data_IF_525978749783
#
_entry.id   IF_525978749783
#
_cell.length_a   1.000
_cell.length_b   1.000
_cell.length_c   1.000
_cell.angle_alpha   90.00
_cell.angle_beta   90.00
_cell.angle_gamma   90.00
#
_symmetry.space_group_name_H-M   'P 1'
#
loop_
_entity.id
_entity.type
_entity.pdbx_description
1 polymer ?
#
# COMPACT_ATOMS: atom_id res chain seq x y z
N UNK A 1 -8.91 -2.09 18.13
CA UNK A 1 -8.74 -1.12 17.53
C UNK A 1 -8.65 -1.66 16.16
N UNK A 2 -9.49 -0.97 14.85
CA UNK A 2 -9.71 -1.72 13.68
C UNK A 2 -8.57 -0.84 13.05
N UNK A 3 -7.82 -2.26 11.94
CA UNK A 3 -6.94 -2.13 11.40
C UNK A 3 -6.96 -1.69 10.22
N UNK A 4 -6.71 -0.59 9.96
CA UNK A 4 -6.79 -0.62 8.55
C UNK A 4 -5.36 0.04 7.62
N UNK A 5 -4.96 -0.55 6.61
CA UNK A 5 -3.43 -0.20 5.95
C UNK A 5 -3.73 0.84 5.02
N UNK A 6 -2.43 1.65 5.07
CA UNK A 6 -2.48 2.78 4.86
C UNK A 6 -1.51 2.52 3.57
N UNK A 7 -1.86 3.03 2.24
CA UNK A 7 -0.95 3.16 1.26
C UNK A 7 -0.70 4.29 0.75
N UNK A 8 0.67 4.58 0.33
CA UNK A 8 1.83 6.00 -0.22
C UNK A 8 2.48 5.12 -1.18
N UNK A 9 1.60 6.28 -2.38
CA UNK A 9 1.83 6.31 -3.94
C UNK A 9 2.37 7.56 -4.30
N UNK A 10 4.00 6.91 -4.38
CA UNK A 10 5.01 8.16 -5.44
C UNK A 10 5.16 8.13 -6.86
N UNK A 11 5.69 8.91 -7.39
CA UNK A 11 5.83 8.42 -8.48
C UNK A 11 7.40 8.30 -8.78
N UNK A 12 7.91 7.76 -9.77
CA UNK A 12 9.40 6.72 -9.55
C UNK A 12 9.99 7.64 -10.08
N UNK A 13 9.70 8.82 -10.77
CA UNK A 13 10.31 9.59 -12.19
C UNK A 13 10.79 11.20 -10.76
N UNK A 14 9.78 11.23 -10.83
CA UNK A 14 9.94 12.57 -9.35
C UNK A 14 10.14 12.07 -8.17
N UNK A 15 9.82 11.10 -7.57
CA UNK A 15 10.37 11.20 -6.30
C UNK A 15 9.35 11.27 -5.02
N UNK A 16 8.15 11.88 -5.74
CA UNK A 16 7.25 12.58 -5.09
C UNK A 16 6.27 11.72 -5.00
N UNK A 17 5.05 12.48 -3.49
CA UNK A 17 4.29 11.61 -3.43
C UNK A 17 2.99 12.31 -3.95
N UNK A 18 2.07 11.34 -4.72
CA UNK A 18 1.48 11.36 -5.55
C UNK A 18 -0.02 11.08 -4.85
N UNK A 19 0.07 10.71 -4.10
CA UNK A 19 -1.65 10.27 -2.92
C UNK A 19 -1.21 9.12 -1.98
N UNK A 20 -1.98 9.38 -1.28
CA UNK A 20 -2.36 8.52 -0.31
C UNK A 20 -3.44 8.18 0.59
N UNK A 21 -3.65 6.82 0.60
CA UNK A 21 -4.98 6.07 0.68
C UNK A 21 -4.80 5.20 1.72
N UNK A 22 -6.20 5.00 2.28
CA UNK A 22 -6.43 4.04 3.01
C UNK A 22 -7.49 3.08 2.99
N UNK A 23 -6.95 1.82 3.01
CA UNK A 23 -7.77 0.52 3.33
C UNK A 23 -9.58 0.42 3.49
N UNK A 24 -10.53 0.23 3.43
CA UNK A 24 -11.53 0.28 4.23
C UNK A 24 -11.52 -0.89 5.20
N UNK A 25 -11.52 -0.92 6.59
CA UNK A 25 -11.24 -1.16 7.41
C UNK A 25 -11.78 -2.79 7.69
N UNK A 26 -13.32 -2.46 6.88
CA UNK A 26 -14.04 -4.06 6.83
C UNK A 26 -13.63 -4.92 6.03
N UNK A 27 -12.96 -4.71 4.80
CA UNK A 27 -13.02 -5.03 3.93
C UNK A 27 -11.43 -5.16 3.00
N UNK A 28 -10.98 -4.48 3.58
CA UNK A 28 -9.27 -4.12 2.85
C UNK A 28 -9.53 -3.20 1.46
N UNK A 29 -10.69 -2.90 1.38
CA UNK A 29 -10.14 -2.35 -0.21
C UNK A 29 -10.28 -0.93 -0.01
N UNK A 30 -9.17 -0.89 -1.60
CA UNK A 30 -9.13 1.11 -1.99
C UNK A 30 -9.32 0.93 -3.16
N UNK A 31 -9.18 2.44 -3.66
CA UNK A 31 -8.93 2.39 -4.69
C UNK A 31 -8.02 3.69 -4.97
N UNK A 32 -7.49 3.17 -6.21
CA UNK A 32 -6.12 4.66 -6.63
C UNK A 32 -6.23 4.68 -8.08
N UNK A 33 -6.58 5.81 -8.46
CA UNK A 33 -6.40 6.85 -9.69
C UNK A 33 -4.91 6.76 -10.30
N UNK A 34 -4.84 6.34 -11.50
CA UNK A 34 -3.33 6.04 -11.68
C UNK A 34 -3.09 6.43 -13.44
N UNK A 35 -2.09 7.71 -13.54
CA UNK A 35 -1.99 8.29 -14.99
C UNK A 35 -1.45 7.04 -16.18
N UNK A 36 -1.65 6.81 -16.93
CA UNK A 36 -1.45 5.95 -17.82
C UNK A 36 -0.42 6.00 -18.60
N UNK A 37 0.31 4.93 -17.94
CA UNK A 37 2.11 4.82 -18.67
C UNK A 37 2.86 5.31 -17.82
N UNK A 38 2.39 5.94 -16.80
CA UNK A 38 3.78 6.33 -15.91
C UNK A 38 4.02 4.85 -14.26
N UNK A 39 5.28 5.26 -13.65
CA UNK A 39 5.51 4.30 -12.93
C UNK A 39 5.62 4.73 -12.13
N UNK A 40 4.90 4.17 -10.78
CA UNK A 40 4.82 4.24 -9.62
C UNK A 40 5.54 3.06 -8.30
N UNK A 41 6.61 4.16 -7.20
CA UNK A 41 6.89 3.39 -6.33
C UNK A 41 5.44 2.89 -5.40
N UNK A 42 4.40 1.96 -5.19
CA UNK A 42 3.45 1.78 -4.50
C UNK A 42 4.46 1.26 -2.63
N UNK A 43 3.97 1.55 -1.67
CA UNK A 43 4.42 1.30 -0.30
C UNK A 43 2.80 1.09 0.79
N UNK A 44 2.55 -0.03 1.05
CA UNK A 44 1.44 -0.34 1.80
C UNK A 44 2.02 -0.60 3.67
N UNK A 45 1.57 -0.08 4.61
CA UNK A 45 1.91 -0.43 5.95
C UNK A 45 0.55 -0.60 6.92
N UNK A 46 0.99 -0.90 7.75
CA UNK A 46 -0.26 -1.60 8.90
C UNK A 46 0.69 -2.07 10.20
N UNK A 47 0.10 -1.56 11.33
CA UNK A 47 0.01 -1.49 12.56
C UNK A 47 0.71 -3.22 12.63
N UNK A 48 1.52 -3.34 13.43
CA UNK A 48 1.63 -5.06 13.55
C UNK A 48 2.35 -5.41 12.11
N UNK A 49 2.59 -5.18 11.54
CA UNK A 49 2.69 -5.95 9.65
C UNK A 49 4.27 -4.82 9.12
N UNK A 50 4.73 -5.95 8.53
CA UNK A 50 5.80 -5.96 8.06
C UNK A 50 5.80 -4.83 6.65
N UNK A 51 6.24 -3.79 6.21
CA UNK A 51 5.47 -2.66 5.24
C UNK A 51 5.92 -3.57 3.78
N UNK A 52 5.17 -3.48 2.96
CA UNK A 52 5.42 -3.72 1.79
C UNK A 52 5.40 -2.72 0.78
N UNK A 53 6.72 -2.88 0.20
CA UNK A 53 6.97 -2.21 -1.83
C UNK A 53 7.11 -3.23 -2.30
N UNK A 54 6.28 -1.98 -3.64
CA UNK A 54 6.68 -2.75 -5.11
C UNK A 54 6.36 -1.20 -6.17
N UNK A 55 6.84 -1.83 -7.03
CA UNK A 55 6.97 -0.81 -8.28
C UNK A 55 5.14 -1.49 -9.43
N UNK A 56 4.45 -0.21 -9.94
CA UNK A 56 3.08 -0.30 -10.63
C UNK A 56 3.50 0.54 -11.24
N UNK A 57 3.85 -0.38 -12.73
CA UNK A 57 3.38 0.30 -13.95
C UNK A 57 1.88 0.52 -14.51
N UNK A 58 1.61 1.61 -14.84
CA UNK A 58 0.16 1.95 -14.63
C UNK A 58 -0.41 1.40 -17.00
N UNK A 59 -0.23 0.37 -16.91
CA UNK A 59 -0.31 -0.15 -18.56
C UNK A 59 -1.82 -0.13 -18.83
N UNK A 60 -2.03 0.91 -19.65
CA UNK A 60 -3.58 1.40 -19.91
C UNK A 60 -3.36 1.42 -21.66
N UNK A 61 -3.29 0.76 -22.39
CA UNK A 61 -3.17 0.79 -23.71
C UNK A 61 -4.40 0.85 -24.46
N UNK A 62 -4.59 2.22 -24.94
CA UNK A 62 -6.05 2.76 -25.43
C UNK A 62 -7.01 3.39 -24.38
N UNK A 63 -6.84 3.74 -23.14
CA UNK A 63 -7.85 4.50 -22.85
C UNK A 63 -7.85 4.27 -21.38
N UNK A 64 -8.67 4.26 -20.32
CA UNK A 64 -8.53 3.78 -18.92
C UNK A 64 -8.66 2.40 -18.66
N UNK A 65 -8.17 2.02 -17.85
CA UNK A 65 -8.33 -0.06 -17.62
C UNK A 65 -8.03 -0.29 -15.94
N UNK A 66 -8.83 -1.14 -15.42
CA UNK A 66 -9.19 -1.57 -14.59
C UNK A 66 -8.04 -2.81 -14.26
N UNK A 67 -7.24 -1.99 -13.20
CA UNK A 67 -6.51 -3.39 -12.50
C UNK A 67 -6.63 -3.82 -11.31
N UNK A 68 -6.89 -5.13 -10.77
CA UNK A 68 -6.79 -5.72 -9.93
C UNK A 68 -5.81 -5.83 -9.01
N UNK A 69 -5.03 -5.60 -7.84
CA UNK A 69 -4.03 -5.95 -7.19
C UNK A 69 -4.63 -6.74 -5.70
N UNK A 70 -3.90 -8.10 -5.36
CA UNK A 70 -4.05 -8.15 -3.95
C UNK A 70 -2.78 -8.13 -3.79
N UNK A 71 -2.76 -7.83 -2.30
CA UNK A 71 -1.46 -7.41 -1.39
C UNK A 71 -1.43 -8.53 -0.21
N UNK A 72 -0.56 -9.46 0.33
CA UNK A 72 -0.71 -9.80 1.59
C UNK A 72 0.93 -9.50 2.42
N UNK A 73 0.09 -8.70 3.34
CA UNK A 73 1.22 -8.68 4.41
C UNK A 73 1.51 -9.63 5.93
N UNK A 74 3.13 -9.49 5.90
CA UNK A 74 4.00 -10.46 7.24
C UNK A 74 3.82 -9.82 8.36
N UNK A 75 2.96 -10.74 9.68
CA UNK A 75 3.36 -10.12 11.01
C UNK A 75 5.02 -9.54 11.03
N UNK A 76 5.04 -8.29 11.66
CA UNK A 76 5.73 -8.38 11.97
C UNK A 76 6.23 -8.96 13.91
N UNK A 77 7.02 -10.02 13.40
CA UNK A 77 7.05 -10.81 14.62
C UNK A 77 8.35 -10.10 16.05
N UNK A 78 8.79 -8.65 15.41
CA UNK A 78 9.16 -8.69 16.64
C UNK A 78 8.52 -7.54 17.54
N UNK A 79 7.32 -6.72 16.24
CA UNK A 79 6.38 -5.76 17.44
C UNK A 79 5.70 -6.22 18.49
N UNK A 80 5.55 -7.76 18.83
CA UNK A 80 4.96 -9.05 19.62
C UNK A 80 6.24 -8.56 20.94
N UNK A 81 7.15 -8.93 20.66
CA UNK A 81 7.90 -9.00 21.79
C UNK A 81 8.61 -7.62 22.57
N UNK A 82 7.99 -6.72 22.47
CA UNK A 82 8.58 -5.82 22.96
C UNK A 82 6.72 -5.12 24.36
N UNK A 83 6.15 -5.38 23.64
CA UNK A 83 4.61 -5.61 24.60
C UNK A 83 4.66 -6.46 26.00
N UNK A 84 5.48 -7.72 25.62
CA UNK A 84 5.83 -8.98 26.77
C UNK A 84 6.70 -8.21 27.65
N UNK A 85 7.28 -7.68 28.10
CA UNK A 85 8.55 -7.65 28.91
C UNK A 85 8.02 -6.54 30.36
N UNK A 86 6.64 -6.20 30.45
CA UNK A 86 6.17 -4.68 31.18
C UNK A 86 5.82 -5.27 32.50
N UNK A 87 6.26 -6.54 33.20
CA UNK A 87 5.32 -7.03 34.61
C UNK A 87 6.64 -7.14 35.53
#
# INVERSE_FOLDING_TARGET
MSRCARVVLMDSAKEEIVGIYNTDVMTGRYLMVLKPGDRYHFRMEAEGYLPVEEAILAAAPGGSKEMSKETLMRVDENHDRLTRNGH
#
